data_IF_247001264940
#
_entry.id   IF_247001264940
#
_cell.length_a   1.000
_cell.length_b   1.000
_cell.length_c   1.000
_cell.angle_alpha   90.00
_cell.angle_beta   90.00
_cell.angle_gamma   90.00
#
_symmetry.space_group_name_H-M   'P 1'
#
loop_
_entity.id
_entity.type
_entity.pdbx_description
1 polymer ?
#
# COMPACT_ATOMS: atom_id res chain seq x y z
N UNK A 1 19.64 -21.74 5.02
CA UNK A 1 19.07 -21.40 5.94
C UNK A 1 18.93 -20.24 6.24
N UNK A 2 20.24 -19.28 6.44
CA UNK A 2 19.76 -17.56 6.70
C UNK A 2 19.00 -16.89 5.41
N UNK A 3 19.44 -17.40 4.18
CA UNK A 3 18.81 -16.71 3.48
C UNK A 3 17.31 -17.25 2.93
N UNK A 4 16.83 -18.09 3.14
CA UNK A 4 15.59 -18.41 3.03
C UNK A 4 14.74 -18.20 4.15
N UNK A 5 15.43 -18.07 5.66
CA UNK A 5 14.90 -16.91 6.42
C UNK A 5 14.54 -16.09 6.32
N UNK A 6 15.24 -15.11 5.60
CA UNK A 6 14.95 -13.51 5.47
C UNK A 6 14.04 -13.45 4.38
N UNK A 7 14.45 -14.86 2.96
CA UNK A 7 13.03 -14.61 1.91
C UNK A 7 12.40 -14.68 2.44
N UNK A 8 11.51 -15.56 4.03
CA UNK A 8 10.74 -16.24 4.82
C UNK A 8 10.28 -14.92 5.02
N UNK A 9 10.95 -14.26 6.16
CA UNK A 9 10.26 -12.80 6.54
C UNK A 9 9.89 -11.96 5.40
N UNK A 10 10.37 -11.25 4.47
CA UNK A 10 9.99 -10.32 3.21
C UNK A 10 8.59 -10.88 2.70
N UNK A 11 8.84 -12.11 2.29
CA UNK A 11 7.07 -12.77 2.38
C UNK A 11 6.74 -12.82 2.70
N UNK A 12 6.47 -13.14 4.52
CA UNK A 12 5.41 -13.18 5.25
C UNK A 12 5.28 -11.02 5.47
N UNK A 13 5.82 -10.60 5.63
CA UNK A 13 6.16 -9.37 6.22
C UNK A 13 4.61 -8.25 4.60
N UNK A 14 5.98 -8.35 3.53
CA UNK A 14 4.47 -7.85 2.48
C UNK A 14 2.96 -8.84 2.34
N UNK A 15 3.03 -9.89 2.29
CA UNK A 15 2.24 -10.84 2.23
C UNK A 15 1.17 -10.17 3.59
N UNK A 16 1.39 -9.45 4.54
CA UNK A 16 0.85 -9.08 5.40
C UNK A 16 0.12 -7.96 4.92
N UNK A 17 1.26 -7.30 4.66
CA UNK A 17 1.13 -5.64 3.89
C UNK A 17 -0.18 -6.02 2.66
N UNK A 18 0.10 -6.60 1.95
CA UNK A 18 -1.04 -6.96 1.25
C UNK A 18 -2.48 -7.38 1.58
N UNK A 19 -2.56 -8.51 2.74
CA UNK A 19 -3.52 -8.49 3.05
C UNK A 19 -4.64 -7.06 3.50
N UNK A 20 -3.55 -6.29 4.20
CA UNK A 20 -4.03 -4.94 4.67
C UNK A 20 -5.21 -4.69 3.98
N UNK A 21 -4.30 -3.73 2.75
CA UNK A 21 -4.74 -3.27 1.78
C UNK A 21 -5.44 -3.94 0.93
N UNK A 22 -5.59 -5.28 0.37
CA UNK A 22 -6.80 -5.97 0.35
C UNK A 22 -8.16 -6.08 0.35
N UNK A 23 -8.22 -5.90 1.67
CA UNK A 23 -9.25 -5.63 2.62
C UNK A 23 -9.47 -3.99 2.28
N UNK A 24 -9.00 -3.43 2.70
CA UNK A 24 -9.07 -1.65 2.15
C UNK A 24 -9.75 -1.75 0.54
N UNK A 25 -9.47 -2.38 -0.39
CA UNK A 25 -9.67 -1.96 -1.85
C UNK A 25 -11.17 -3.21 -1.47
N UNK A 26 -11.34 -4.10 -1.05
CA UNK A 26 -12.70 -5.02 -1.16
C UNK A 26 -13.46 -3.48 -0.75
N UNK A 27 -13.57 -2.90 0.48
CA UNK A 27 -14.47 -1.83 0.52
C UNK A 27 -14.80 -0.63 -0.54
N UNK A 28 -13.49 -0.13 -1.13
CA UNK A 28 -13.28 0.63 -1.55
C UNK A 28 -13.55 0.58 -3.26
N UNK A 29 -13.76 -0.64 -3.38
CA UNK A 29 -14.43 -1.34 -4.55
C UNK A 29 -15.70 -0.32 -5.25
N UNK A 30 -16.39 0.06 -4.91
CA UNK A 30 -18.05 1.07 -4.82
C UNK A 30 -16.99 2.56 -5.37
N UNK A 31 -15.96 2.60 -5.15
CA UNK A 31 -15.64 4.56 -4.90
C UNK A 31 -14.25 4.15 -5.81
N UNK A 32 -14.07 3.00 -6.83
CA UNK A 32 -12.57 3.01 -7.36
C UNK A 32 -12.80 3.41 -8.42
N UNK A 33 -13.86 4.04 -8.85
CA UNK A 33 -13.82 5.38 -10.29
C UNK A 33 -13.48 6.85 -9.61
N UNK A 34 -13.53 7.06 -8.46
CA UNK A 34 -12.77 8.44 -8.01
C UNK A 34 -11.29 8.25 -8.01
N UNK A 35 -10.82 7.03 -8.72
CA UNK A 35 -9.04 7.45 -8.16
C UNK A 35 -8.99 7.46 -9.53
N UNK A 36 -9.98 7.80 -10.36
CA UNK A 36 -9.50 8.37 -11.98
C UNK A 36 -10.13 9.75 -12.68
N UNK A 37 -11.52 9.92 -11.62
CA UNK A 37 -12.02 10.96 -11.96
C UNK A 37 -12.88 11.28 -11.19
N UNK A 38 -12.42 12.28 -9.83
CA UNK A 38 -13.26 12.56 -8.75
C UNK A 38 -15.08 13.54 -9.28
N UNK A 39 -14.98 13.40 -10.14
CA UNK A 39 -16.37 14.09 -10.39
C UNK A 39 -17.23 12.53 -11.64
N UNK A 40 -16.33 11.65 -10.80
CA UNK A 40 -17.45 10.14 -11.30
C UNK A 40 -19.24 10.15 -11.26
N UNK A 41 -19.70 10.69 -11.98
CA UNK A 41 -21.39 10.90 -11.51
C UNK A 41 -22.21 8.91 -11.78
N UNK A 42 -20.78 8.04 -11.94
CA UNK A 42 -21.31 6.92 -11.76
C UNK A 42 -21.08 6.23 -10.12
N UNK A 43 -20.70 6.93 -9.41
CA UNK A 43 -20.22 6.79 -7.75
C UNK A 43 -21.62 7.76 -7.03
N UNK A 44 -22.42 7.13 -6.21
CA UNK A 44 -23.44 7.79 -5.80
C UNK A 44 -22.79 8.11 -4.34
N UNK A 45 -23.19 8.85 -4.15
CA UNK A 45 -22.96 9.81 -2.79
C UNK A 45 -23.05 8.73 -1.25
N UNK A 46 -23.69 8.25 -1.43
CA UNK A 46 -23.55 7.43 -0.07
C UNK A 46 -23.08 6.53 -0.21
N UNK A 47 -22.67 5.71 -1.39
CA UNK A 47 -21.47 4.87 -1.25
C UNK A 47 -20.14 5.89 -0.66
N UNK A 48 -19.92 6.94 -1.34
CA UNK A 48 -19.00 7.85 -0.67
C UNK A 48 -18.93 8.04 0.79
N UNK A 49 -19.61 8.41 1.41
CA UNK A 49 -19.89 8.26 2.53
C UNK A 49 -19.67 7.05 3.65
N UNK A 50 -20.11 6.13 2.80
CA UNK A 50 -20.19 4.63 3.37
C UNK A 50 -18.39 4.26 3.38
N UNK A 51 -17.59 4.51 2.42
CA UNK A 51 -16.24 4.29 2.61
C UNK A 51 -15.32 5.15 3.12
N UNK A 52 -15.92 6.53 2.88
CA UNK A 52 -14.99 7.63 4.21
C UNK A 52 -15.58 7.30 6.01
N UNK A 53 -16.36 6.84 6.02
CA UNK A 53 -16.74 6.52 7.55
C UNK A 53 -16.10 5.07 7.86
N UNK A 54 -16.02 4.12 7.01
CA UNK A 54 -15.05 3.15 7.16
C UNK A 54 -13.76 3.33 7.28
N UNK A 55 -13.44 3.84 6.35
CA UNK A 55 -11.41 4.24 6.27
C UNK A 55 -11.38 5.28 7.42
N UNK A 56 -12.36 6.45 8.14
CA UNK A 56 -12.47 7.26 8.88
C UNK A 56 -12.03 6.41 10.36
N UNK A 57 -12.46 5.27 10.38
CA UNK A 57 -12.78 4.41 11.60
C UNK A 57 -11.68 3.47 11.83
N UNK A 58 -10.74 3.33 10.15
CA UNK A 58 -9.48 2.10 10.20
C UNK A 58 -8.45 3.47 10.13
N UNK A 59 -8.58 4.58 9.81
CA UNK A 59 -7.23 5.68 10.20
C UNK A 59 -6.41 5.42 11.56
N UNK A 60 -6.61 5.03 12.82
CA UNK A 60 -6.15 4.84 14.08
C UNK A 60 -5.05 3.43 13.41
N UNK A 61 -5.55 2.51 12.99
CA UNK A 61 -5.16 1.29 12.85
C UNK A 61 -4.25 0.87 12.13
N UNK A 62 -4.26 1.75 10.72
CA UNK A 62 -3.60 1.66 9.33
C UNK A 62 -2.05 2.27 9.21
N UNK A 63 -1.88 3.18 9.68
CA UNK A 63 -0.79 4.12 9.62
C UNK A 63 0.14 3.60 10.74
N UNK A 64 -0.04 3.05 11.42
CA UNK A 64 0.91 2.04 12.09
C UNK A 64 1.61 1.06 11.86
N UNK A 65 0.21 0.06 11.36
CA UNK A 65 0.80 -1.21 10.72
C UNK A 65 1.55 -0.44 9.17
N UNK A 66 1.23 -0.07 8.18
CA UNK A 66 2.03 0.82 7.36
C UNK A 66 3.45 0.92 7.35
N UNK A 67 3.38 1.59 8.43
CA UNK A 67 4.47 2.13 9.04
C UNK A 67 5.80 0.99 8.85
N UNK A 68 5.49 0.06 10.27
CA UNK A 68 5.73 -1.28 10.23
C UNK A 68 6.27 -1.94 9.43
N UNK A 69 5.42 -2.59 7.92
CA UNK A 69 5.82 -2.90 7.16
C UNK A 69 6.81 -2.39 6.08
N UNK A 70 6.61 -0.81 6.09
CA UNK A 70 7.96 -0.25 5.67
C UNK A 70 9.57 0.02 6.23
N UNK A 71 9.16 0.03 7.30
CA UNK A 71 10.38 -0.27 8.16
C UNK A 71 11.32 -1.49 7.99
N UNK A 72 10.40 -2.32 8.34
CA UNK A 72 11.18 -4.03 8.45
C UNK A 72 11.11 -4.15 7.11
N UNK A 73 10.68 -4.37 6.40
CA UNK A 73 10.33 -4.62 4.77
C UNK A 73 11.39 -4.08 3.87
N UNK A 74 11.94 -2.54 4.17
CA UNK A 74 13.06 -1.99 3.81
C UNK A 74 14.41 -3.00 4.65
N UNK A 75 14.01 -3.12 5.80
CA UNK A 75 15.47 -3.68 6.63
C UNK A 75 15.73 -4.62 5.80
N UNK A 76 14.89 -6.06 6.09
CA UNK A 76 14.77 -7.25 5.45
C UNK A 76 15.40 -7.40 3.97
N UNK A 77 15.05 -5.91 2.98
CA UNK A 77 15.19 -6.09 1.39
C UNK A 77 16.31 -5.65 1.53
N UNK A 78 17.05 -5.03 2.40
CA UNK A 78 18.36 -4.04 2.08
C UNK A 78 19.39 -5.32 2.69
N UNK A 79 19.10 -6.22 3.97
CA UNK A 79 19.86 -7.21 4.11
C UNK A 79 20.08 -8.14 3.56
N UNK A 80 18.83 -8.64 2.82
CA UNK A 80 19.07 -9.45 1.29
C UNK A 80 20.07 -8.88 0.51
N UNK A 81 19.86 -7.96 0.11
CA UNK A 81 20.50 -7.12 -0.89
C UNK A 81 22.02 -7.40 -0.53
N UNK A 82 22.65 -7.33 0.61
CA UNK A 82 23.85 -6.98 1.31
C UNK A 82 24.64 -8.58 1.42
N UNK A 83 23.61 -10.01 1.83
CA UNK A 83 23.82 -11.34 1.94
C UNK A 83 24.22 -11.61 0.65
N UNK A 84 23.02 -11.39 -0.11
CA UNK A 84 23.51 -11.85 -1.90
C UNK A 84 24.46 -11.05 -2.39
N UNK A 85 24.84 -10.49 -1.58
CA UNK A 85 26.06 -9.46 -2.75
C UNK A 85 25.34 -8.23 -4.09
N UNK A 86 24.48 -8.18 -3.26
CA UNK A 86 23.81 -7.06 -4.02
C UNK A 86 23.63 -7.66 -5.89
N UNK A 87 23.03 -8.62 -5.97
CA UNK A 87 22.73 -9.72 -7.05
C UNK A 87 21.13 -8.77 -7.88
N UNK A 88 21.45 -9.21 -9.09
CA UNK A 88 20.45 -7.97 -9.69
C UNK A 88 19.23 -8.37 -9.09
N UNK A 89 18.23 -9.30 -9.08
CA UNK A 89 17.33 -9.59 -8.45
C UNK A 89 16.71 -9.25 -7.57
N UNK A 90 17.89 -9.13 -6.29
CA UNK A 90 17.72 -8.08 -4.93
C UNK A 90 17.56 -6.96 -5.14
N UNK A 91 18.50 -6.06 -5.83
CA UNK A 91 18.43 -5.04 -6.95
C UNK A 91 17.49 -4.37 -6.85
N UNK A 92 16.83 -4.99 -8.31
CA UNK A 92 15.53 -5.31 -8.95
C UNK A 92 14.07 -5.20 -7.44
N UNK A 93 13.54 -5.98 -7.11
CA UNK A 93 13.02 -5.97 -5.79
C UNK A 93 13.09 -5.09 -5.05
N UNK A 94 14.31 -4.16 -4.75
CA UNK A 94 14.43 -3.38 -3.53
C UNK A 94 14.14 -1.89 -4.97
N UNK A 95 14.47 -1.82 -5.71
CA UNK A 95 14.16 -0.50 -6.64
C UNK A 95 12.83 -0.70 -7.12
N UNK A 96 12.33 -1.89 -7.14
CA UNK A 96 10.11 -1.84 -7.41
C UNK A 96 9.80 -1.47 -6.17
N UNK A 97 10.39 -2.16 -5.01
CA UNK A 97 9.42 -1.39 -3.63
C UNK A 97 9.84 -0.33 -3.39
N UNK A 98 10.90 0.53 -3.68
CA UNK A 98 11.17 1.94 -3.09
C UNK A 98 10.60 2.78 -4.45
N UNK A 99 10.79 2.75 -5.91
CA UNK A 99 9.96 3.07 -7.09
C UNK A 99 8.66 3.52 -6.63
N UNK A 100 7.73 2.86 -6.13
CA UNK A 100 6.33 3.22 -6.28
C UNK A 100 6.17 3.69 -4.66
N UNK A 101 7.16 2.87 -3.77
CA UNK A 101 6.54 3.62 -2.04
C UNK A 101 7.45 4.57 -1.81
N UNK A 102 8.53 4.75 -2.60
CA UNK A 102 9.44 6.30 -2.31
C UNK A 102 8.80 7.53 -2.89
N UNK A 103 8.26 6.81 -3.95
CA UNK A 103 7.02 8.34 -4.86
C UNK A 103 6.08 8.50 -3.70
N UNK A 104 5.44 7.46 -3.43
CA UNK A 104 3.80 8.02 -2.16
C UNK A 104 4.70 8.38 -1.15
N UNK A 105 5.52 8.18 -0.22
CA UNK A 105 6.63 9.17 0.19
C UNK A 105 6.76 10.36 0.14
N UNK A 106 7.00 10.88 -1.18
CA UNK A 106 7.40 11.61 -0.98
C UNK A 106 7.08 12.75 -1.66
N UNK A 107 5.84 12.54 -2.78
CA UNK A 107 4.70 12.99 -3.70
C UNK A 107 3.92 12.69 -3.08
N UNK A 108 3.51 11.63 -2.32
CA UNK A 108 2.17 11.56 -1.82
C UNK A 108 2.21 12.19 -0.81
N UNK A 109 0.79 13.02 -0.49
CA UNK A 109 0.42 13.82 0.62
C UNK A 109 -0.33 12.69 1.70
N UNK A 110 0.62 11.52 1.88
CA UNK A 110 -0.45 10.63 2.49
C UNK A 110 -0.86 11.27 4.38
N UNK A 111 -0.29 11.97 4.69
CA UNK A 111 -0.46 12.79 6.01
C UNK A 111 -1.51 13.54 5.40
N UNK A 112 -1.66 14.26 4.61
CA UNK A 112 -2.62 15.08 4.42
C UNK A 112 -3.71 14.72 4.15
N UNK A 113 -4.01 13.42 3.52
CA UNK A 113 -4.89 12.89 2.78
C UNK A 113 -5.50 11.95 4.08
N UNK A 114 -4.54 11.31 5.13
CA UNK A 114 -5.15 10.88 6.34
C UNK A 114 -5.97 11.76 7.26
N UNK A 115 -5.31 13.18 7.57
CA UNK A 115 -5.85 14.20 8.06
C UNK A 115 -7.21 14.98 7.12
N UNK A 116 -7.16 15.29 6.03
CA UNK A 116 -8.14 15.55 5.37
C UNK A 116 -9.51 14.21 6.02
N UNK A 117 -9.16 13.26 5.77
CA UNK A 117 -10.27 12.09 5.91
C UNK A 117 -10.66 12.58 7.37
N UNK A 118 -9.62 12.25 8.13
CA UNK A 118 -10.08 12.63 9.93
C UNK A 118 -10.96 13.55 10.33
N UNK A 119 -10.27 14.59 9.50
CA UNK A 119 -10.98 16.32 10.08
C UNK A 119 -12.28 16.54 9.14
N UNK A 120 -12.74 16.01 7.83
CA UNK A 120 -13.79 15.92 7.43
C UNK A 120 -14.71 15.06 8.01
N UNK A 121 -16.04 16.17 8.39
CA UNK A 121 -17.32 15.46 8.94
C UNK A 121 -17.84 14.45 7.53
N UNK A 122 -18.06 12.87 7.90
CA UNK A 122 -18.90 12.39 6.91
C UNK A 122 -20.53 13.17 6.32
N UNK A 123 -20.40 13.78 7.35
CA UNK A 123 -21.74 14.42 6.36
C UNK A 123 -21.41 15.66 5.69
N UNK A 124 -20.51 16.33 5.68
CA UNK A 124 -19.92 17.32 5.06
C UNK A 124 -20.41 17.86 3.71
N UNK A 125 -20.10 18.52 3.04
CA UNK A 125 -20.08 18.94 1.82
C UNK A 125 -19.36 18.08 0.18
N UNK A 126 -20.03 16.78 0.09
CA UNK A 126 -19.43 16.16 -0.64
C UNK A 126 -18.61 16.25 -1.47
N UNK A 127 -18.29 17.00 -2.22
CA UNK A 127 -16.90 17.68 -2.56
C UNK A 127 -15.36 17.32 -1.66
N UNK A 128 -15.88 17.72 -0.30
CA UNK A 128 -14.78 17.60 0.30
C UNK A 128 -14.72 15.91 0.64
N UNK A 129 -15.85 15.47 0.76
CA UNK A 129 -15.35 14.06 1.06
C UNK A 129 -15.37 12.94 -0.03
N UNK A 130 -15.83 13.20 -0.98
CA UNK A 130 -15.12 12.76 -2.58
C UNK A 130 -13.55 12.63 -2.80
N UNK A 131 -12.85 14.25 -2.62
CA UNK A 131 -11.48 14.57 -2.42
C UNK A 131 -10.97 13.71 -1.45
N UNK A 132 -10.90 13.50 -0.14
CA UNK A 132 -10.28 12.43 0.77
C UNK A 132 -10.54 11.59 0.89
N UNK A 133 -11.44 11.05 -0.06
CA UNK A 133 -11.50 9.40 -0.07
C UNK A 133 -10.65 8.60 -1.80
N UNK A 134 -10.85 9.85 -2.97
CA UNK A 134 -9.92 9.50 -3.92
C UNK A 134 -8.72 9.34 -3.56
N UNK A 135 -8.35 10.32 -2.72
CA UNK A 135 -6.67 10.82 -1.91
C UNK A 135 -6.01 9.35 -1.56
N UNK A 136 -7.22 8.97 -0.74
CA UNK A 136 -6.87 7.66 0.40
C UNK A 136 -6.67 6.25 -0.66
N UNK A 137 -8.01 6.24 -1.28
CA UNK A 137 -8.05 4.99 -2.38
C UNK A 137 -6.96 4.77 -3.46
N UNK A 138 -6.23 5.61 -3.69
CA UNK A 138 -5.04 6.04 -4.53
C UNK A 138 -3.82 5.72 -4.01
N UNK A 139 -3.77 6.01 -2.48
CA UNK A 139 -2.34 5.70 -1.73
C UNK A 139 -2.84 4.42 -1.49
N UNK A 140 -4.26 4.05 -0.75
CA UNK A 140 -4.00 2.32 -0.62
C UNK A 140 -3.92 1.64 -1.86
N UNK A 141 -4.17 1.72 -3.52
CA UNK A 141 -3.82 0.70 -4.26
C UNK A 141 -2.09 1.01 -4.68
N UNK A 142 -1.56 2.14 -4.82
CA UNK A 142 -0.35 2.16 -5.03
C UNK A 142 0.36 1.21 -3.46
N UNK A 143 -0.15 1.36 -2.53
CA UNK A 143 0.11 0.54 -1.12
C UNK A 143 -0.01 -1.03 -1.62
N UNK A 144 -0.82 -1.18 -2.30
CA UNK A 144 -0.95 -2.80 -2.27
C UNK A 144 -0.03 -3.24 -3.91
N UNK A 145 -0.06 -2.30 -4.62
CA UNK A 145 1.11 -3.01 -5.64
C UNK A 145 2.19 -3.06 -5.52
N UNK A 146 2.85 -2.05 -4.58
CA UNK A 146 4.20 -2.29 -3.78
C UNK A 146 4.08 -3.12 -2.97
N UNK A 147 3.70 -3.78 -2.43
CA UNK A 147 3.51 -5.03 -1.90
C UNK A 147 3.32 -6.02 -2.53
N UNK A 148 2.22 -6.09 -3.06
CA UNK A 148 1.80 -7.10 -3.90
C UNK A 148 3.20 -7.68 -5.12
N UNK A 149 3.73 -6.93 -5.75
CA UNK A 149 4.94 -6.64 -6.54
C UNK A 149 6.20 -6.93 -5.73
N UNK A 150 6.72 -6.79 -4.36
CA UNK A 150 7.58 -7.41 -4.00
C UNK A 150 7.15 -9.04 -3.38
N UNK A 151 5.91 -9.70 -2.84
CA UNK A 151 5.56 -10.94 -2.97
C UNK A 151 6.13 -12.02 -4.53
N UNK A 152 5.78 -11.49 -5.32
CA UNK A 152 5.50 -11.90 -6.47
C UNK A 152 7.35 -11.75 -7.61
N UNK A 153 7.86 -11.02 -7.10
CA UNK A 153 9.33 -10.90 -7.59
C UNK A 153 10.13 -11.39 -6.25
N UNK A 154 10.01 -11.52 -5.70
CA UNK A 154 10.85 -12.07 -4.35
C UNK A 154 10.32 -13.24 -4.62
N UNK A 155 9.18 -13.80 -4.77
CA UNK A 155 8.95 -15.73 -5.08
C UNK A 155 9.40 -15.80 -6.23
N UNK A 156 8.98 -15.16 -7.39
CA UNK A 156 9.47 -16.01 -8.44
C UNK A 156 11.20 -15.22 -8.78
N UNK A 157 11.79 -13.70 -8.47
CA UNK A 157 13.36 -14.06 -9.07
C UNK A 157 14.30 -14.44 -7.88
N UNK A 158 13.70 -14.59 -7.02
CA UNK A 158 14.51 -14.99 -6.15
C UNK A 158 14.37 -16.28 -5.48
N UNK A 159 13.33 -16.86 -5.15
CA UNK A 159 13.04 -18.01 -4.82
C UNK A 159 12.60 -19.06 -5.18
N UNK A 160 11.94 -18.90 -6.87
CA UNK A 160 11.88 -19.87 -7.73
C UNK A 160 13.04 -20.29 -8.38
N UNK A 161 13.76 -19.08 -8.42
CA UNK A 161 14.73 -19.17 -9.91
C UNK A 161 15.97 -20.20 -8.99
N UNK A 162 16.18 -19.72 -7.75
CA UNK A 162 17.50 -20.42 -6.95
C UNK A 162 17.31 -21.91 -6.67
N UNK A 163 15.97 -22.58 -6.75
CA UNK A 163 15.71 -24.13 -6.67
C UNK A 163 15.84 -24.54 -7.84
N UNK A 164 16.00 -23.93 -9.05
CA UNK A 164 16.52 -24.50 -10.88
C UNK A 164 17.42 -24.11 -10.88
#
# INVERSE_FOLDING_TARGET
>A
MALELVSGVILSLFTFGTAIFYILSRIERFVLALAFNEEADAVEDDDVRFVHRVVKHLIPVLPPSYGFVILFGTAALLYQGFERGWSWPSVLTIAYYWGISGYSLVFGDIVGAVNRVKNTSSDADIRSVRRGVRELVVQHHLGLAANLGVVVLEFTLVVWFSLG
#
